data_IF_862273287837
#
_entry.id   IF_862273287837
#
_cell.length_a   1.000
_cell.length_b   1.000
_cell.length_c   1.000
_cell.angle_alpha   90.00
_cell.angle_beta   90.00
_cell.angle_gamma   90.00
#
_symmetry.space_group_name_H-M   'P 1'
#
loop_
_entity.id
_entity.type
_entity.pdbx_description
1 polymer ?
#
# COMPACT_ATOMS: atom_id res chain seq x y z
N UNK A 1 14.32 0.56 -51.71
CA UNK A 1 15.47 -0.32 -50.96
C UNK A 1 16.01 1.24 -49.66
N UNK A 2 16.47 1.88 -50.35
CA UNK A 2 17.33 3.26 -49.43
C UNK A 2 16.75 3.64 -48.37
N UNK A 3 15.19 3.75 -49.16
CA UNK A 3 14.52 4.79 -47.63
C UNK A 3 14.13 3.76 -46.69
N UNK A 4 13.49 2.41 -46.80
CA UNK A 4 13.14 1.74 -45.89
C UNK A 4 14.94 1.56 -44.74
N UNK A 5 16.00 1.56 -45.23
CA UNK A 5 17.06 1.42 -44.13
C UNK A 5 17.37 2.87 -43.83
N UNK A 6 17.17 4.30 -44.03
CA UNK A 6 16.87 5.43 -43.24
C UNK A 6 16.36 5.41 -42.60
N UNK A 7 14.78 4.89 -42.39
CA UNK A 7 13.81 4.82 -41.32
C UNK A 7 13.93 3.51 -40.00
N UNK A 8 14.77 2.74 -40.46
CA UNK A 8 15.65 1.64 -39.68
C UNK A 8 16.29 2.41 -38.78
N UNK A 9 17.63 3.33 -39.51
CA UNK A 9 18.70 3.79 -38.28
C UNK A 9 17.59 4.81 -37.70
N UNK A 10 16.63 5.52 -38.15
CA UNK A 10 16.37 6.72 -37.14
C UNK A 10 15.84 6.31 -35.95
N UNK A 11 14.77 5.10 -36.22
CA UNK A 11 14.36 4.22 -35.00
C UNK A 11 15.25 3.70 -34.17
N UNK A 12 16.50 3.14 -34.87
CA UNK A 12 17.74 2.57 -33.69
C UNK A 12 18.32 4.08 -33.08
N UNK A 13 18.91 4.84 -33.76
CA UNK A 13 19.46 6.16 -33.18
C UNK A 13 17.98 6.72 -32.00
N UNK A 14 16.91 6.71 -32.00
CA UNK A 14 16.14 6.97 -31.04
C UNK A 14 16.41 6.35 -29.71
N UNK A 15 16.53 4.80 -30.10
CA UNK A 15 16.59 4.19 -28.94
C UNK A 15 17.61 3.78 -28.01
N UNK A 16 18.76 4.64 -28.52
CA UNK A 16 19.86 5.06 -28.41
C UNK A 16 20.15 6.48 -26.95
N UNK A 17 19.16 6.62 -27.64
CA UNK A 17 19.18 8.66 -26.75
C UNK A 17 18.43 8.07 -25.64
N UNK A 18 17.81 7.28 -24.89
CA UNK A 18 17.35 7.16 -23.93
C UNK A 18 18.67 6.95 -22.61
N UNK A 19 18.22 7.85 -22.06
CA UNK A 19 18.75 8.00 -20.94
C UNK A 19 17.85 7.94 -20.02
N UNK A 20 18.20 6.45 -19.44
CA UNK A 20 17.15 6.56 -18.29
C UNK A 20 18.00 7.37 -17.38
N UNK A 21 16.88 8.34 -16.59
CA UNK A 21 16.91 9.39 -16.02
C UNK A 21 17.53 8.51 -14.21
N UNK A 22 18.56 9.17 -13.96
CA UNK A 22 18.75 8.40 -12.49
C UNK A 22 17.39 8.53 -11.51
N UNK A 23 17.38 7.28 -11.43
CA UNK A 23 16.11 6.62 -10.65
C UNK A 23 16.55 7.15 -9.27
N UNK A 24 16.58 8.48 -9.06
CA UNK A 24 16.71 9.11 -7.57
C UNK A 24 15.29 10.20 -7.12
N UNK A 25 14.68 9.43 -5.86
CA UNK A 25 14.17 10.37 -5.17
C UNK A 25 14.85 11.02 -4.36
N UNK A 26 14.77 12.82 -4.55
CA UNK A 26 15.14 13.74 -3.32
C UNK A 26 14.53 14.76 -3.00
N UNK A 27 14.32 14.44 -1.62
CA UNK A 27 14.15 15.73 -0.76
C UNK A 27 15.03 16.67 0.05
N UNK A 28 14.28 17.44 0.79
CA UNK A 28 15.46 18.78 0.67
C UNK A 28 15.28 18.71 2.30
N UNK A 29 14.54 18.19 3.27
CA UNK A 29 14.69 17.79 4.54
C UNK A 29 13.78 16.64 4.74
N UNK A 30 14.15 16.13 6.25
CA UNK A 30 13.98 14.97 6.66
C UNK A 30 11.99 14.81 7.01
N UNK A 31 11.33 13.49 6.63
CA UNK A 31 10.00 13.41 7.25
C UNK A 31 9.45 14.06 8.86
N UNK A 32 9.06 14.77 8.94
CA UNK A 32 7.80 14.71 10.12
C UNK A 32 6.86 13.82 10.75
N UNK A 33 6.12 13.59 9.32
CA UNK A 33 5.36 12.66 9.59
C UNK A 33 5.11 11.22 9.10
N UNK A 34 4.36 10.66 9.46
CA UNK A 34 4.54 9.28 8.69
C UNK A 34 4.38 9.28 7.07
N UNK A 35 3.28 9.98 6.96
CA UNK A 35 3.03 10.03 5.26
C UNK A 35 4.30 10.66 4.72
N UNK A 36 5.00 11.50 5.04
CA UNK A 36 6.18 12.06 4.51
C UNK A 36 7.42 11.00 4.06
N UNK A 37 7.49 10.22 5.22
CA UNK A 37 8.08 9.46 5.39
C UNK A 37 8.38 8.07 3.56
N UNK A 38 9.77 7.77 3.50
CA UNK A 38 9.66 6.87 2.40
C UNK A 38 9.55 5.18 2.88
N UNK A 39 8.67 5.05 1.59
CA UNK A 39 8.33 3.34 1.84
C UNK A 39 9.42 2.55 1.40
N UNK A 40 9.99 1.31 2.14
CA UNK A 40 10.99 0.70 2.06
C UNK A 40 10.17 -0.63 1.53
N UNK A 41 10.74 -1.33 1.11
CA UNK A 41 10.13 -3.23 0.85
C UNK A 41 10.34 -4.38 0.26
N UNK A 42 10.00 -5.46 0.42
CA UNK A 42 10.34 -6.62 -0.66
C UNK A 42 9.41 -7.31 -0.48
N UNK A 43 8.00 -7.17 -0.13
CA UNK A 43 7.04 -7.39 -0.16
C UNK A 43 6.44 -8.41 1.44
N UNK A 44 7.85 -8.90 1.98
CA UNK A 44 7.64 -9.43 3.42
C UNK A 44 7.58 -8.40 4.64
N UNK A 45 8.93 -7.49 4.84
CA UNK A 45 9.79 -6.72 5.30
C UNK A 45 9.28 -5.45 5.08
N UNK A 46 8.71 -4.36 5.46
CA UNK A 46 8.45 -3.07 5.25
C UNK A 46 9.42 -2.17 6.08
N UNK A 47 8.96 -0.88 5.88
CA UNK A 47 10.57 -0.11 6.63
C UNK A 47 9.65 1.70 5.98
N UNK A 48 9.56 2.33 6.70
CA UNK A 48 9.36 4.10 6.42
C UNK A 48 10.29 4.97 7.15
N UNK A 49 11.37 5.14 5.91
CA UNK A 49 12.47 6.23 6.54
C UNK A 49 12.36 7.43 6.38
N UNK A 50 13.20 8.04 7.30
CA UNK A 50 12.51 9.12 7.97
C UNK A 50 13.34 10.26 7.02
N UNK A 51 14.81 10.28 6.91
CA UNK A 51 15.87 10.79 6.27
C UNK A 51 16.60 11.87 7.38
N UNK A 52 16.49 11.64 8.88
CA UNK A 52 17.27 12.47 9.80
C UNK A 52 18.74 11.90 9.54
N UNK A 53 19.68 12.73 9.50
CA UNK A 53 21.14 12.99 9.15
C UNK A 53 21.76 12.84 10.69
N UNK A 54 21.05 13.35 11.85
CA UNK A 54 21.50 13.23 13.19
C UNK A 54 20.72 12.14 13.97
N UNK A 55 19.54 11.88 13.52
CA UNK A 55 19.09 11.05 14.10
C UNK A 55 17.83 10.68 13.22
N UNK A 56 17.99 9.07 13.19
CA UNK A 56 17.45 8.88 12.05
C UNK A 56 16.21 7.78 13.14
N UNK A 57 14.94 8.14 11.82
CA UNK A 57 13.80 6.83 12.49
C UNK A 57 13.83 5.96 11.10
N UNK A 58 13.63 4.77 11.52
CA UNK A 58 13.11 4.08 10.82
C UNK A 58 11.90 3.21 11.25
N UNK A 59 10.73 3.25 10.74
CA UNK A 59 9.74 2.41 11.41
C UNK A 59 9.48 1.53 10.65
N UNK A 60 9.50 0.26 11.63
CA UNK A 60 9.15 -0.88 10.89
C UNK A 60 7.94 -2.13 10.81
N UNK A 61 8.05 -2.90 9.61
CA UNK A 61 6.91 -3.95 9.84
C UNK A 61 7.23 -4.92 9.14
N UNK A 62 6.00 -5.95 9.36
CA UNK A 62 6.48 -7.28 9.00
C UNK A 62 5.09 -8.05 8.53
N UNK A 63 4.35 -8.43 7.39
CA UNK A 63 3.49 -8.82 6.74
C UNK A 63 2.46 -10.03 7.53
N UNK A 64 3.10 -10.75 8.47
CA UNK A 64 2.69 -11.52 9.22
C UNK A 64 2.29 -10.82 10.91
N UNK A 65 2.57 -10.37 11.23
CA UNK A 65 2.90 -9.23 12.77
C UNK A 65 1.09 -8.92 12.80
N UNK A 66 0.41 -9.93 12.73
CA UNK A 66 -0.97 -9.88 13.44
C UNK A 66 -1.67 -9.90 14.90
N UNK A 67 -2.34 -8.90 15.34
CA UNK A 67 -2.91 -8.62 16.90
C UNK A 67 -4.00 -10.01 16.65
N UNK A 68 -4.40 -11.01 18.02
CA UNK A 68 -5.31 -11.78 17.67
C UNK A 68 -5.12 -13.37 17.34
N UNK A 69 -5.81 -14.24 17.14
CA UNK A 69 -6.26 -15.27 16.71
C UNK A 69 -7.15 -15.71 15.46
N UNK A 70 -6.64 -17.18 14.81
CA UNK A 70 -7.61 -17.04 14.34
C UNK A 70 -9.68 -17.48 14.72
N UNK A 71 -9.88 -16.61 13.77
CA UNK A 71 -11.55 -16.96 13.88
C UNK A 71 -12.31 -16.49 12.87
N UNK A 72 -13.93 -17.28 13.04
CA UNK A 72 -14.60 -17.34 11.90
C UNK A 72 -15.34 -15.51 12.02
N UNK A 73 -15.50 -15.31 10.85
CA UNK A 73 -15.88 -13.96 10.28
C UNK A 73 -17.31 -14.23 9.56
N UNK A 74 -17.41 -15.08 9.17
CA UNK A 74 -18.67 -15.74 8.59
C UNK A 74 -19.92 -15.52 9.26
N UNK A 75 -20.91 -14.54 9.27
CA UNK A 75 -22.13 -14.71 9.78
C UNK A 75 -22.82 -15.71 9.48
N UNK A 76 -24.06 -16.60 10.33
CA UNK A 76 -24.89 -17.58 9.84
C UNK A 76 -26.27 -16.69 9.13
N UNK A 77 -26.07 -15.39 9.59
CA UNK A 77 -27.60 -14.44 9.02
C UNK A 77 -27.47 -14.21 7.96
N UNK A 78 -25.83 -13.74 7.03
CA UNK A 78 -25.84 -13.17 6.03
C UNK A 78 -26.57 -14.37 4.50
N UNK A 79 -26.41 -15.62 4.85
CA UNK A 79 -26.62 -16.31 3.57
C UNK A 79 -28.21 -16.04 3.54
N UNK A 80 -29.02 -16.36 4.30
CA UNK A 80 -30.40 -15.68 4.54
C UNK A 80 -31.20 -14.49 4.40
N UNK A 81 -30.35 -13.22 4.34
CA UNK A 81 -30.77 -12.10 3.73
C UNK A 81 -29.87 -11.69 2.40
N UNK A 82 -29.13 -13.01 1.51
CA UNK A 82 -28.36 -12.54 0.47
C UNK A 82 -29.65 -12.33 -0.63
N UNK A 83 -30.57 -12.96 -0.61
CA UNK A 83 -31.74 -12.53 -1.50
C UNK A 83 -31.74 -11.28 -1.67
N UNK A 84 -32.20 -10.36 -0.66
CA UNK A 84 -32.63 -9.11 -0.27
C UNK A 84 -31.73 -8.44 -0.34
N UNK A 85 -30.67 -8.26 -0.34
CA UNK A 85 -29.47 -7.67 -0.45
C UNK A 85 -29.43 -7.59 -2.24
N UNK A 86 -29.23 -8.39 -2.86
CA UNK A 86 -29.65 -8.25 -3.98
C UNK A 86 -30.67 -7.83 -4.76
N UNK A 87 -31.64 -7.96 -3.98
CA UNK A 87 -33.07 -6.75 -4.33
C UNK A 87 -32.83 -5.90 -4.51
N UNK A 88 -32.27 -5.33 -3.62
CA UNK A 88 -32.36 -3.76 -3.14
C UNK A 88 -31.40 -3.53 -4.24
N UNK A 89 -30.29 -4.02 -4.35
CA UNK A 89 -28.90 -3.65 -5.32
C UNK A 89 -29.79 -3.59 -6.74
N UNK A 90 -30.40 -4.31 -7.44
CA UNK A 90 -31.07 -4.56 -8.49
C UNK A 90 -32.06 -3.51 -8.54
N UNK A 91 -32.65 -2.91 -7.36
CA UNK A 91 -33.11 -1.95 -7.97
C UNK A 91 -33.21 -0.39 -7.13
N UNK A 92 -31.75 0.03 -7.62
CA UNK A 92 -30.71 0.68 -6.96
C UNK A 92 -30.95 1.67 -5.79
N UNK A 93 -31.28 0.63 -4.91
CA UNK A 93 -31.57 0.88 -3.84
C UNK A 93 -30.00 0.62 -2.78
N UNK A 94 -28.90 1.01 -2.79
CA UNK A 94 -27.76 0.87 -2.60
C UNK A 94 -27.23 1.03 -1.11
N UNK A 95 -28.09 2.09 -0.71
CA UNK A 95 -27.66 2.68 1.16
C UNK A 95 -28.87 1.69 1.81
N UNK A 96 -29.84 0.96 1.76
CA UNK A 96 -30.46 0.17 1.77
C UNK A 96 -29.73 -1.10 2.02
N UNK A 97 -29.35 -1.59 0.43
CA UNK A 97 -28.58 -2.59 0.93
C UNK A 97 -27.27 -2.43 1.88
N UNK A 98 -26.87 -2.11 1.83
CA UNK A 98 -25.19 -1.61 3.02
C UNK A 98 -25.92 -1.54 4.55
N UNK A 99 -27.10 -1.03 4.95
CA UNK A 99 -27.79 -1.53 6.40
C UNK A 99 -27.95 -2.85 6.20
N UNK A 100 -28.68 -3.47 5.45
CA UNK A 100 -29.01 -5.05 5.67
C UNK A 100 -27.69 -5.84 5.65
N UNK A 101 -26.55 -5.74 4.89
CA UNK A 101 -25.48 -5.78 5.16
C UNK A 101 -24.69 -5.65 6.25
N UNK A 102 -24.72 -4.35 6.65
CA UNK A 102 -24.00 -3.92 8.13
C UNK A 102 -24.81 -4.51 9.38
N UNK A 103 -26.29 -4.82 9.52
CA UNK A 103 -26.97 -5.64 10.01
C UNK A 103 -26.67 -7.22 10.52
N UNK A 104 -26.18 -7.80 9.38
CA UNK A 104 -26.54 -9.02 9.07
C UNK A 104 -25.01 -9.91 8.79
N UNK A 105 -24.16 -9.31 8.11
CA UNK A 105 -22.81 -9.74 7.44
C UNK A 105 -21.88 -9.49 8.61
N UNK A 106 -21.62 -8.94 9.36
CA UNK A 106 -20.68 -8.66 10.24
C UNK A 106 -21.11 -8.78 11.82
N UNK A 107 -19.82 -10.00 12.12
CA UNK A 107 -19.75 -10.96 13.56
C UNK A 107 -19.62 -9.74 14.41
N UNK A 108 -19.47 -8.71 14.43
CA UNK A 108 -18.55 -7.85 15.43
C UNK A 108 -17.06 -7.45 15.58
N UNK A 109 -16.29 -8.34 14.87
CA UNK A 109 -14.97 -8.42 14.82
C UNK A 109 -14.58 -8.55 13.31
N UNK A 110 -14.38 -6.92 13.04
CA UNK A 110 -13.48 -6.73 11.65
C UNK A 110 -12.19 -7.27 11.01
N UNK A 111 -11.55 -8.55 11.24
CA UNK A 111 -10.55 -8.85 10.99
C UNK A 111 -9.76 -8.64 12.02
N UNK A 112 -8.41 -9.33 11.89
CA UNK A 112 -7.63 -9.46 12.96
C UNK A 112 -6.43 -7.57 12.88
N UNK A 113 -6.26 -6.85 14.13
CA UNK A 113 -5.60 -5.44 13.60
C UNK A 113 -4.30 -6.10 13.54
N UNK A 114 -3.69 -4.96 12.75
CA UNK A 114 -2.31 -5.51 11.71
C UNK A 114 -1.66 -4.72 12.98
N UNK A 115 -0.23 -5.27 13.26
CA UNK A 115 0.65 -4.40 14.56
C UNK A 115 2.04 -3.76 13.32
N UNK A 116 2.44 -3.05 13.78
CA UNK A 116 3.64 -2.62 13.88
C UNK A 116 5.01 -3.34 14.07
N UNK A 117 5.97 -3.59 14.21
CA UNK A 117 7.16 -4.26 15.10
C UNK A 117 8.05 -3.17 15.92
N UNK A 118 7.60 -2.15 15.34
CA UNK A 118 8.54 -0.91 15.93
C UNK A 118 8.74 0.23 15.06
N UNK A 119 9.96 0.92 15.73
CA UNK A 119 11.02 1.80 15.03
C UNK A 119 12.34 1.46 15.85
N UNK A 120 13.13 1.49 14.93
CA UNK A 120 14.82 1.06 15.44
C UNK A 120 14.91 3.07 14.81
N UNK A 121 15.63 3.73 15.99
CA UNK A 121 16.27 4.23 16.12
C UNK A 121 17.56 4.80 15.94
N UNK A 122 18.34 5.53 15.07
CA UNK A 122 20.01 5.38 14.81
C UNK A 122 20.33 6.90 15.05
N UNK A 123 21.34 7.18 15.79
CA UNK A 123 22.09 8.51 16.28
C UNK A 123 23.35 8.30 15.86
N UNK A 124 23.51 9.37 14.59
CA UNK A 124 24.93 9.60 14.79
C UNK A 124 25.67 10.73 14.63
N UNK A 125 26.89 10.25 15.79
CA UNK A 125 27.79 11.62 16.27
C UNK A 125 28.89 11.85 15.57
N UNK A 126 28.84 13.65 15.13
CA UNK A 126 29.75 14.52 14.47
C UNK A 126 28.93 14.77 13.05
N UNK A 127 27.88 14.34 13.24
CA UNK A 127 26.89 14.92 12.07
C UNK A 127 26.24 15.87 12.18
N UNK A 128 26.21 16.65 13.29
CA UNK A 128 25.52 18.67 13.38
C UNK A 128 25.30 19.15 12.38
#
# INVERSE_FOLDING_TARGET
>A
MKNRLIGLYIVCACCLMAKADDLKLWYQQPAKVWTEALPLGNSRLGAMVYGGVVNEQIQLNEETVWGGGPHRNDSPKAFGVLPKVRELIFAGREKEAEKVMADNFFTGQHGMPFQTIGSLMLEFDGHA
#
